data_IF_553595132185
#
_entry.id   IF_553595132185
#
_cell.length_a   1.000
_cell.length_b   1.000
_cell.length_c   1.000
_cell.angle_alpha   90.00
_cell.angle_beta   90.00
_cell.angle_gamma   90.00
#
_symmetry.space_group_name_H-M   'P 1'
#
loop_
_entity.id
_entity.type
_entity.pdbx_description
1 polymer ?
#
# COMPACT_ATOMS: atom_id res chain seq x y z
N UNK A 1 13.61 -5.79 -53.22
CA UNK A 1 13.53 -6.72 -51.92
C UNK A 1 13.92 -5.53 -50.54
N UNK A 2 14.29 -4.34 -51.04
CA UNK A 2 14.81 -3.82 -49.77
C UNK A 2 13.16 -2.64 -49.31
N UNK A 3 12.23 -2.75 -49.88
CA UNK A 3 10.74 -2.12 -50.05
C UNK A 3 9.95 -3.86 -48.65
N UNK A 4 10.62 -4.40 -48.82
CA UNK A 4 9.94 -5.81 -48.16
C UNK A 4 10.10 -5.71 -47.19
N UNK A 5 11.25 -5.55 -46.57
CA UNK A 5 11.98 -6.10 -45.30
C UNK A 5 11.30 -4.48 -44.93
N UNK A 6 11.05 -3.40 -45.49
CA UNK A 6 10.70 -2.38 -44.11
C UNK A 6 9.07 -2.31 -44.11
N UNK A 7 8.20 -3.11 -45.03
CA UNK A 7 7.23 -3.74 -44.48
C UNK A 7 7.22 -5.09 -43.19
N UNK A 8 7.98 -5.85 -43.16
CA UNK A 8 8.11 -6.55 -42.26
C UNK A 8 8.22 -6.16 -40.81
N UNK A 9 9.13 -4.88 -40.98
CA UNK A 9 9.56 -4.13 -39.90
C UNK A 9 8.55 -3.32 -39.13
N UNK A 10 7.64 -2.67 -40.02
CA UNK A 10 7.02 -2.27 -39.55
C UNK A 10 5.53 -2.88 -38.55
N UNK A 11 5.07 -4.01 -39.67
CA UNK A 11 4.08 -4.79 -38.97
C UNK A 11 4.66 -5.44 -37.71
N UNK A 12 6.19 -5.88 -37.43
CA UNK A 12 6.48 -6.36 -36.64
C UNK A 12 6.31 -5.53 -35.14
N UNK A 13 6.56 -4.25 -35.60
CA UNK A 13 6.44 -2.92 -34.53
C UNK A 13 4.94 -2.80 -33.82
N UNK A 14 4.10 -3.16 -34.93
CA UNK A 14 2.60 -2.56 -34.85
C UNK A 14 2.62 -3.64 -34.20
N UNK A 15 2.46 -5.05 -33.64
CA UNK A 15 1.66 -6.26 -32.82
C UNK A 15 1.88 -5.80 -31.41
N UNK A 16 3.17 -5.28 -30.73
CA UNK A 16 3.87 -5.01 -29.54
C UNK A 16 3.26 -3.80 -28.64
N UNK A 17 2.57 -3.08 -29.35
CA UNK A 17 1.59 -1.90 -29.03
C UNK A 17 0.66 -2.09 -28.21
N UNK A 18 -0.06 -3.27 -28.87
CA UNK A 18 -1.37 -3.54 -28.04
C UNK A 18 -1.77 -4.20 -27.01
N UNK A 19 -0.27 -5.06 -26.45
CA UNK A 19 -0.21 -5.27 -25.34
C UNK A 19 -0.38 -4.77 -24.21
N UNK A 20 0.06 -3.83 -24.12
CA UNK A 20 -0.32 -2.68 -22.98
C UNK A 20 -0.47 -1.44 -23.00
N UNK A 21 -2.39 -1.40 -23.45
CA UNK A 21 -3.09 -0.66 -23.65
C UNK A 21 -4.00 -1.68 -23.34
N UNK A 22 -4.46 -2.35 -21.69
CA UNK A 22 -5.44 -2.89 -20.89
C UNK A 22 -5.62 -1.17 -20.46
N UNK A 23 -7.28 -1.37 -20.49
CA UNK A 23 -8.30 -0.37 -20.05
C UNK A 23 -7.88 -0.45 -18.71
N UNK A 24 -7.24 0.50 -17.91
CA UNK A 24 -6.82 0.67 -16.17
C UNK A 24 -7.81 1.20 -15.80
N UNK A 25 -8.51 2.03 -16.15
CA UNK A 25 -9.72 2.34 -15.15
C UNK A 25 -10.61 1.80 -14.99
N UNK A 26 -11.46 0.50 -15.05
CA UNK A 26 -12.39 -0.85 -14.80
C UNK A 26 -12.18 -0.62 -13.14
N UNK A 27 -11.19 -0.47 -12.28
CA UNK A 27 -11.25 -0.88 -11.16
C UNK A 27 -11.66 -0.05 -9.96
N UNK A 28 -11.21 1.36 -10.45
CA UNK A 28 -11.79 1.89 -9.13
C UNK A 28 -13.21 2.50 -9.54
N UNK A 29 -14.31 2.07 -8.56
CA UNK A 29 -15.51 2.73 -8.25
C UNK A 29 -15.63 4.77 -7.88
N UNK A 30 -15.92 5.51 -8.89
CA UNK A 30 -15.81 6.61 -8.81
C UNK A 30 -17.04 7.00 -7.75
N UNK A 31 -17.80 6.41 -7.72
CA UNK A 31 -18.61 6.67 -6.08
C UNK A 31 -18.82 6.00 -4.84
N UNK A 32 -17.68 4.95 -4.69
CA UNK A 32 -17.66 4.40 -3.58
C UNK A 32 -15.93 3.99 -4.12
N UNK A 33 -14.89 5.02 -3.25
CA UNK A 33 -13.03 5.28 -2.84
C UNK A 33 -12.77 4.16 -2.07
N UNK A 34 -13.41 2.91 -1.74
CA UNK A 34 -13.53 1.73 -0.84
C UNK A 34 -12.93 0.82 -2.19
N UNK A 35 -11.52 0.09 -1.53
CA UNK A 35 -10.99 -1.14 -2.29
C UNK A 35 -11.31 -2.44 -2.30
N UNK A 36 -12.10 -2.31 -1.06
CA UNK A 36 -11.77 -3.59 -0.44
C UNK A 36 -13.51 -4.55 -0.31
N UNK A 37 -13.54 -4.72 -1.53
CA UNK A 37 -15.12 -4.88 -2.26
C UNK A 37 -14.41 -5.59 -3.39
N UNK A 38 -15.20 -6.60 -4.55
CA UNK A 38 -14.68 -6.48 -5.81
C UNK A 38 -15.54 -5.98 -6.37
N UNK A 39 -15.34 -5.43 -7.80
CA UNK A 39 -15.54 -5.01 -8.80
C UNK A 39 -17.05 -6.27 -9.72
N UNK A 40 -17.68 -5.66 -10.23
CA UNK A 40 -18.86 -6.53 -10.94
C UNK A 40 -18.39 -7.42 -11.95
N UNK A 41 -18.15 -8.77 -12.07
CA UNK A 41 -18.16 -9.25 -13.23
C UNK A 41 -16.08 -9.57 -13.31
N UNK A 42 -15.81 -10.05 -12.54
CA UNK A 42 -14.72 -10.67 -12.18
C UNK A 42 -14.54 -12.22 -12.79
N UNK A 43 -13.78 -12.68 -12.93
CA UNK A 43 -13.59 -14.07 -13.74
C UNK A 43 -13.41 -14.66 -11.83
N UNK A 44 -13.43 -16.05 -12.22
CA UNK A 44 -13.24 -16.92 -10.68
C UNK A 44 -12.06 -16.45 -10.80
N UNK A 45 -10.82 -16.61 -11.31
CA UNK A 45 -9.70 -16.58 -11.16
C UNK A 45 -8.82 -14.77 -10.64
N UNK A 46 -9.97 -13.77 -11.13
CA UNK A 46 -9.75 -12.79 -10.56
C UNK A 46 -10.12 -12.50 -9.13
N UNK A 47 -11.01 -12.99 -9.05
CA UNK A 47 -11.78 -13.30 -7.57
C UNK A 47 -11.05 -13.56 -6.66
N UNK A 48 -10.13 -14.94 -6.72
CA UNK A 48 -9.20 -15.95 -6.26
C UNK A 48 -8.03 -14.16 -5.82
N UNK A 49 -7.37 -13.77 -6.89
CA UNK A 49 -6.60 -12.87 -6.73
C UNK A 49 -6.78 -11.59 -6.35
N UNK A 50 -8.36 -11.22 -5.95
CA UNK A 50 -8.61 -9.99 -5.16
C UNK A 50 -8.57 -10.36 -3.67
N UNK A 51 -9.23 -11.63 -3.49
CA UNK A 51 -9.36 -12.37 -2.10
C UNK A 51 -8.20 -12.55 -1.09
N UNK A 52 -6.79 -12.88 -2.17
CA UNK A 52 -5.71 -12.63 -1.54
C UNK A 52 -5.27 -11.46 -1.51
N UNK A 53 -5.59 -10.51 -2.08
CA UNK A 53 -4.92 -9.09 -2.02
C UNK A 53 -5.53 -8.30 -1.04
N UNK A 54 -6.86 -8.63 -0.74
CA UNK A 54 -7.44 -8.15 0.71
C UNK A 54 -7.11 -8.65 1.67
N UNK A 55 -6.30 -10.30 2.01
CA UNK A 55 -6.73 -10.79 2.74
C UNK A 55 -4.79 -10.39 3.19
N UNK A 56 -3.83 -9.79 1.94
CA UNK A 56 -2.56 -9.36 2.39
C UNK A 56 -3.06 -7.74 3.18
N UNK A 57 -4.29 -6.89 2.61
CA UNK A 57 -3.86 -5.47 3.07
C UNK A 57 -5.11 -5.65 4.25
N UNK A 58 -5.62 -6.72 4.90
CA UNK A 58 -6.20 -7.06 6.31
C UNK A 58 -5.74 -7.69 7.43
N UNK A 59 -5.07 -8.55 7.49
CA UNK A 59 -4.38 -9.83 8.32
C UNK A 59 -3.15 -9.06 8.75
N UNK A 60 -2.85 -9.17 9.97
CA UNK A 60 -1.41 -8.30 10.61
C UNK A 60 -0.05 -9.05 10.01
N UNK A 61 0.67 -8.33 9.63
CA UNK A 61 2.20 -9.00 10.53
C UNK A 61 1.91 -8.61 12.04
N UNK A 62 3.34 -9.93 12.49
CA UNK A 62 3.38 -10.46 13.57
C UNK A 62 5.00 -10.09 13.76
N UNK A 63 5.48 -9.96 15.23
CA UNK A 63 6.85 -9.94 15.69
C UNK A 63 7.26 -11.16 15.28
N UNK A 64 8.55 -10.96 14.64
CA UNK A 64 10.06 -11.58 14.53
C UNK A 64 10.46 -12.28 15.61
N UNK A 65 10.94 -13.51 16.27
CA UNK A 65 10.06 -14.38 15.12
C UNK A 65 8.97 -15.50 15.05
N UNK A 66 8.11 -15.46 13.99
CA UNK A 66 7.12 -16.37 14.16
C UNK A 66 6.74 -17.60 13.87
N UNK A 67 5.58 -18.08 14.24
CA UNK A 67 5.46 -19.55 13.46
C UNK A 67 4.76 -19.63 11.70
N UNK A 68 4.35 -18.16 11.70
CA UNK A 68 4.51 -18.37 10.68
C UNK A 68 5.35 -17.58 9.32
N UNK A 69 5.21 -17.82 7.97
CA UNK A 69 6.59 -17.68 7.40
C UNK A 69 5.75 -16.29 6.54
N UNK A 70 4.84 -16.14 6.07
CA UNK A 70 3.72 -15.40 5.32
C UNK A 70 3.81 -13.95 6.11
N UNK A 71 3.72 -13.53 6.95
CA UNK A 71 3.66 -12.66 7.62
C UNK A 71 4.58 -12.11 9.00
N UNK A 72 6.03 -12.67 9.07
CA UNK A 72 6.59 -12.43 9.57
C UNK A 72 7.36 -11.14 9.51
N UNK A 73 8.50 -11.04 10.55
CA UNK A 73 9.05 -9.63 10.18
C UNK A 73 8.72 -8.37 10.93
N UNK A 74 7.81 -7.93 11.57
CA UNK A 74 7.30 -6.85 12.16
C UNK A 74 8.34 -6.23 13.09
N UNK A 75 9.31 -5.60 12.97
CA UNK A 75 9.94 -5.20 13.77
C UNK A 75 9.60 -4.47 15.34
N UNK A 76 10.27 -4.26 16.26
CA UNK A 76 9.83 -3.84 17.70
C UNK A 76 9.31 -2.92 17.82
N UNK A 77 9.48 -1.70 16.68
CA UNK A 77 8.72 -0.59 16.93
C UNK A 77 8.47 -0.69 15.09
N UNK A 78 6.63 0.36 15.17
CA UNK A 78 6.45 0.24 14.10
C UNK A 78 5.26 1.24 14.29
N UNK A 79 4.53 1.71 13.04
CA UNK A 79 3.44 2.56 12.74
C UNK A 79 2.19 1.58 12.56
N UNK A 80 2.12 0.75 11.73
CA UNK A 80 1.05 0.12 11.57
C UNK A 80 1.46 -1.75 11.51
N UNK A 81 0.14 -2.49 11.99
CA UNK A 81 0.58 -3.65 11.79
C UNK A 81 -0.10 -4.67 10.66
N UNK A 82 -0.83 -3.36 9.83
CA UNK A 82 -1.78 -4.23 8.71
C UNK A 82 -2.01 -2.94 7.79
N UNK A 83 -1.96 -2.92 6.81
CA UNK A 83 -2.22 -2.18 5.78
C UNK A 83 -3.62 -0.64 6.01
N UNK A 84 -4.66 -1.53 6.41
CA UNK A 84 -6.01 -0.91 6.37
C UNK A 84 -5.64 -0.26 7.70
N UNK A 85 -5.23 -0.18 8.58
CA UNK A 85 -4.84 0.79 9.98
C UNK A 85 -4.45 2.23 9.55
N UNK A 86 -4.19 2.15 8.17
CA UNK A 86 -3.48 3.37 7.74
C UNK A 86 -4.41 4.31 6.18
N UNK A 87 -5.62 2.75 5.73
CA UNK A 87 -5.83 2.87 4.69
C UNK A 87 -7.32 2.17 4.69
N UNK A 88 -8.58 2.88 5.48
CA UNK A 88 -9.44 2.83 5.65
C UNK A 88 -10.14 2.36 4.56
N UNK A 89 -11.01 0.49 4.62
CA UNK A 89 -11.49 0.32 3.54
C UNK A 89 -10.55 -0.14 2.02
N UNK A 90 -9.42 -0.48 2.33
CA UNK A 90 -8.04 -0.10 1.50
C UNK A 90 -7.88 0.78 0.26
N UNK A 91 -8.66 1.87 0.77
CA UNK A 91 -8.84 3.27 0.23
C UNK A 91 -7.69 4.32 0.46
N UNK A 92 -7.89 5.41 0.02
CA UNK A 92 -7.50 7.22 0.49
C UNK A 92 -7.63 6.67 2.04
N UNK A 93 -6.23 7.11 2.59
CA UNK A 93 -6.29 7.37 4.14
C UNK A 93 -6.72 9.01 4.11
N UNK A 94 -7.54 8.70 5.52
CA UNK A 94 -8.01 10.24 5.98
C UNK A 94 -6.85 10.86 6.78
N UNK A 95 -7.18 12.45 7.32
CA UNK A 95 -6.38 13.27 7.40
C UNK A 95 -6.48 13.14 9.32
N UNK A 96 -7.84 13.39 9.46
CA UNK A 96 -8.32 13.54 11.15
C UNK A 96 -9.33 12.60 11.05
N UNK A 97 -8.97 11.97 12.33
CA UNK A 97 -10.00 10.74 12.51
C UNK A 97 -12.01 11.59 12.62
N UNK A 98 -13.07 11.08 13.14
CA UNK A 98 -14.22 11.18 13.31
C UNK A 98 -14.08 12.08 14.58
N UNK A 99 -12.93 11.85 15.21
CA UNK A 99 -13.08 12.87 16.42
C UNK A 99 -12.38 14.29 16.37
N UNK A 100 -11.72 14.62 15.33
CA UNK A 100 -10.48 15.85 14.89
C UNK A 100 -9.70 15.55 15.07
N UNK A 101 -8.95 14.32 15.82
CA UNK A 101 -7.40 14.25 15.84
C UNK A 101 -6.18 13.30 14.81
N UNK A 102 -5.37 13.46 14.25
CA UNK A 102 -4.42 13.18 13.73
C UNK A 102 -4.94 11.49 13.27
N UNK A 103 -5.34 11.22 12.25
CA UNK A 103 -5.61 9.80 11.77
C UNK A 103 -4.35 8.57 12.11
N UNK A 104 -4.70 7.68 11.75
CA UNK A 104 -3.33 6.69 11.60
C UNK A 104 -2.99 6.65 10.35
N UNK A 105 -3.54 7.24 9.53
CA UNK A 105 -2.70 7.48 8.18
C UNK A 105 -1.67 8.56 7.48
N UNK A 106 -2.09 9.40 9.10
CA UNK A 106 -0.92 10.33 8.74
C UNK A 106 0.43 9.83 9.02
N UNK A 107 1.87 10.03 9.28
CA UNK A 107 2.92 10.37 9.95
C UNK A 107 3.40 10.75 9.73
N UNK A 108 4.08 11.29 11.37
CA UNK A 108 4.92 12.60 11.96
C UNK A 108 6.20 12.19 12.06
N UNK A 109 6.89 13.26 11.20
CA UNK A 109 8.43 13.14 11.58
C UNK A 109 8.87 14.25 11.76
N UNK A 110 10.36 14.07 12.62
CA UNK A 110 10.79 14.50 13.28
C UNK A 110 11.97 15.11 12.62
N UNK A 111 12.19 16.76 12.79
CA UNK A 111 13.39 17.29 12.29
C UNK A 111 13.99 18.24 13.24
N UNK A 112 15.26 18.46 13.03
CA UNK A 112 15.85 19.90 13.51
C UNK A 112 15.68 21.02 12.94
N UNK A 113 15.47 22.78 13.44
CA UNK A 113 15.47 23.83 13.08
C UNK A 113 15.94 24.01 11.52
N UNK A 114 17.05 23.14 11.12
CA UNK A 114 17.74 23.23 9.78
C UNK A 114 17.29 21.81 9.04
N UNK A 115 16.07 21.39 9.04
CA UNK A 115 15.16 20.45 8.50
C UNK A 115 16.38 19.04 8.26
N UNK A 116 17.22 19.19 8.96
CA UNK A 116 17.78 17.55 9.29
C UNK A 116 17.51 16.71 10.12
N UNK A 117 17.40 15.38 9.88
CA UNK A 117 16.66 14.47 10.65
C UNK A 117 17.14 15.02 12.35
N UNK A 118 16.12 14.43 13.18
CA UNK A 118 17.03 14.20 14.58
C UNK A 118 18.14 12.93 14.95
N UNK A 119 19.08 12.67 15.20
CA UNK A 119 20.22 11.65 15.52
C UNK A 119 19.18 10.67 16.73
N UNK A 120 19.34 9.60 16.15
CA UNK A 120 18.96 8.49 16.41
C UNK A 120 17.20 8.06 16.51
N UNK A 121 16.58 9.30 16.02
CA UNK A 121 15.07 9.25 15.39
C UNK A 121 14.99 8.58 13.76
N UNK A 122 14.12 7.24 13.91
CA UNK A 122 14.10 6.90 12.20
C UNK A 122 13.67 8.56 11.31
N UNK A 123 13.26 7.96 10.21
CA UNK A 123 12.67 8.59 9.06
C UNK A 123 11.38 9.08 9.09
N UNK A 124 10.98 8.47 10.09
CA UNK A 124 9.14 8.96 11.08
C UNK A 124 9.19 8.53 12.30
N UNK A 125 8.21 8.97 13.20
CA UNK A 125 8.29 8.60 14.84
C UNK A 125 7.12 7.28 14.66
N UNK A 126 7.38 6.46 15.29
CA UNK A 126 7.16 5.24 15.84
C UNK A 126 5.84 5.02 16.69
N UNK A 127 4.91 5.31 16.62
CA UNK A 127 3.75 5.60 17.55
C UNK A 127 2.98 4.07 18.09
N UNK A 128 3.75 2.87 17.73
CA UNK A 128 3.72 1.52 18.48
C UNK A 128 5.05 1.07 19.05
N UNK A 129 4.80 -0.25 19.81
CA UNK A 129 5.80 -1.09 20.11
C UNK A 129 5.46 -2.02 20.67
N UNK A 130 6.80 -3.20 20.51
CA UNK A 130 6.12 -4.19 21.23
C UNK A 130 6.50 -4.27 22.84
N UNK A 131 5.26 -5.46 23.24
CA UNK A 131 5.55 -5.29 25.31
C UNK A 131 6.38 -4.48 25.63
N UNK A 132 8.06 -5.00 25.39
CA UNK A 132 9.25 -4.56 26.23
C UNK A 132 9.78 -3.31 25.47
N UNK A 133 9.36 -2.90 24.45
CA UNK A 133 9.90 -1.73 23.58
C UNK A 133 8.49 -0.69 23.87
N UNK A 134 8.85 0.52 24.57
CA UNK A 134 8.16 1.78 24.35
C UNK A 134 7.93 2.37 22.90
N UNK A 135 6.81 3.03 22.70
CA UNK A 135 6.51 3.70 21.47
C UNK A 135 7.58 4.63 21.43
N UNK A 136 8.37 5.68 20.30
CA UNK A 136 8.81 6.59 20.62
C UNK A 136 8.19 8.14 21.07
N UNK A 137 6.75 8.12 20.46
CA UNK A 137 6.11 9.57 20.97
C UNK A 137 4.58 9.13 20.02
N UNK A 138 3.37 9.74 20.94
CA UNK A 138 2.04 9.80 20.27
C UNK A 138 1.82 11.47 19.81
N UNK A 139 1.77 11.57 18.39
CA UNK A 139 1.48 12.73 17.85
C UNK A 139 -0.06 12.92 18.47
N UNK A 140 -0.26 14.31 18.72
CA UNK A 140 -1.30 14.95 19.33
C UNK A 140 -1.09 16.33 18.46
N UNK A 141 -3.07 16.87 17.91
CA UNK A 141 -3.02 17.84 17.79
C UNK A 141 -2.77 19.25 18.52
#
# INVERSE_FOLDING_TARGET
MKKIIALFLLLALSVSASVFAGDSHRWINKKDYRLDRPITKLSDNEQDLFMMGRSFFTIPWVFAPSATTARDGLGPLFNANTCISCHNGNGLGETYNAGGDISRALLTKLSRPDGKPVPHYGGQIAVNGMANVPFEATPTR
#
